data_IF_101487192025
#
_entry.id   IF_101487192025
#
_cell.length_a   1.000
_cell.length_b   1.000
_cell.length_c   1.000
_cell.angle_alpha   90.00
_cell.angle_beta   90.00
_cell.angle_gamma   90.00
#
_symmetry.space_group_name_H-M   'P 1'
#
loop_
_entity.id
_entity.type
_entity.pdbx_description
1 polymer ?
#
# COMPACT_ATOMS: atom_id res chain seq x y z
N UNK A 1 -12.75 4.45 -12.72
CA UNK A 1 -11.67 3.48 -12.77
C UNK A 1 -11.69 2.66 -12.15
N UNK A 2 -11.14 1.13 -12.32
CA UNK A 2 -10.92 -0.26 -11.48
C UNK A 2 -10.11 -0.04 -11.30
N UNK A 3 -9.93 -0.14 -9.81
CA UNK A 3 -8.38 -0.55 -9.39
C UNK A 3 -7.80 -1.15 -8.49
N UNK A 4 -6.91 -1.63 -8.46
CA UNK A 4 -6.18 -2.70 -7.30
C UNK A 4 -5.22 -2.09 -6.21
N UNK A 5 -5.83 -1.65 -4.38
CA UNK A 5 -4.84 -0.89 -4.12
C UNK A 5 -3.86 -2.09 -3.50
N UNK A 6 -3.06 -2.12 -3.09
CA UNK A 6 -1.69 -2.35 -2.64
C UNK A 6 -0.74 -1.05 -0.90
N UNK A 7 -0.78 -1.48 -0.11
CA UNK A 7 -1.01 -0.97 0.93
C UNK A 7 -0.73 -1.82 2.11
N UNK A 8 -0.07 -1.28 3.47
CA UNK A 8 0.21 -2.32 4.92
C UNK A 8 -0.14 -1.09 6.19
N UNK A 9 0.48 0.15 5.96
CA UNK A 9 0.33 1.00 7.04
C UNK A 9 -1.01 1.87 7.63
N UNK A 10 -0.60 2.43 8.99
CA UNK A 10 -1.88 3.05 9.04
C UNK A 10 -2.50 4.28 8.10
N UNK A 11 -1.26 5.20 8.22
CA UNK A 11 -1.22 6.50 7.21
C UNK A 11 -1.96 5.97 5.75
N UNK A 12 -1.89 4.84 5.29
CA UNK A 12 -2.54 4.41 4.00
C UNK A 12 -3.94 4.42 3.88
N UNK A 13 -4.39 4.17 4.79
CA UNK A 13 -6.23 3.84 5.07
C UNK A 13 -7.11 4.81 4.87
N UNK A 14 -6.37 6.45 5.22
CA UNK A 14 -7.40 7.79 4.63
C UNK A 14 -7.35 7.81 3.25
N UNK A 15 -6.03 7.53 2.78
CA UNK A 15 -5.80 7.58 1.03
C UNK A 15 -7.04 6.50 0.49
N UNK A 16 -6.46 5.28 0.60
CA UNK A 16 -7.51 4.66 0.19
C UNK A 16 -8.74 4.86 0.06
N UNK A 17 -9.40 4.97 1.54
CA UNK A 17 -10.91 5.78 2.29
C UNK A 17 -11.15 6.76 0.76
N UNK A 18 -10.35 8.14 0.71
CA UNK A 18 -10.65 9.28 -0.28
C UNK A 18 -10.72 8.10 -1.49
N UNK A 19 -9.53 7.74 -2.03
CA UNK A 19 -10.06 6.69 -3.51
C UNK A 19 -11.43 6.24 -3.23
N UNK A 20 -11.40 5.62 -3.01
CA UNK A 20 -12.78 4.76 -2.60
C UNK A 20 -14.48 5.98 -2.92
N UNK A 21 -14.34 6.86 -2.07
CA UNK A 21 -15.03 8.16 -1.89
C UNK A 21 -14.95 8.77 -2.95
N UNK A 22 -14.19 8.71 -4.09
CA UNK A 22 -13.87 9.52 -5.01
C UNK A 22 -14.87 8.92 -6.07
N UNK A 23 -15.74 7.61 -6.12
CA UNK A 23 -16.43 6.86 -6.54
C UNK A 23 -15.98 5.47 -7.86
N UNK A 24 -14.50 5.54 -7.31
CA UNK A 24 -13.60 4.26 -8.10
C UNK A 24 -14.19 2.77 -7.56
N UNK A 25 -14.01 2.04 -7.98
CA UNK A 25 -14.49 0.66 -8.16
C UNK A 25 -13.41 -0.26 -7.70
N UNK A 26 -12.94 -0.38 -6.44
CA UNK A 26 -12.01 -0.83 -6.09
C UNK A 26 -11.77 -2.65 -6.13
N UNK A 27 -11.51 -3.56 -7.29
CA UNK A 27 -11.68 -4.32 -7.35
C UNK A 27 -10.79 -5.52 -6.16
N UNK A 28 -9.97 -5.37 -5.67
CA UNK A 28 -8.94 -5.67 -4.52
C UNK A 28 -7.79 -5.27 -3.93
N UNK A 29 -7.80 -5.32 -2.68
CA UNK A 29 -6.92 -5.05 -1.84
C UNK A 29 -5.78 -5.81 -1.56
N UNK A 30 -4.20 -5.64 -1.41
CA UNK A 30 -3.06 -6.59 -1.41
C UNK A 30 -2.61 -6.05 -0.41
N UNK A 31 -2.20 -6.48 1.11
CA UNK A 31 -1.74 -5.89 2.09
C UNK A 31 -0.45 -6.79 2.83
N UNK A 32 0.30 -6.63 3.47
CA UNK A 32 1.01 -7.61 4.02
C UNK A 32 0.19 -8.38 5.14
N UNK A 33 0.59 -9.90 5.31
CA UNK A 33 0.33 -10.76 6.00
C UNK A 33 0.46 -10.12 7.65
N UNK A 34 -0.61 -11.07 8.49
CA UNK A 34 -0.53 -10.62 9.68
C UNK A 34 0.50 -10.92 10.59
N UNK A 35 0.78 -9.70 11.23
CA UNK A 35 2.11 -10.13 12.05
C UNK A 35 2.11 -9.97 13.93
N UNK A 36 2.88 -10.90 14.60
CA UNK A 36 2.73 -10.83 16.17
C UNK A 36 2.96 -9.53 16.71
N UNK A 37 2.20 -9.15 17.56
CA UNK A 37 1.85 -7.46 18.14
C UNK A 37 2.33 -7.12 19.20
N UNK A 38 2.91 -6.91 19.76
CA UNK A 38 3.37 -6.37 21.48
C UNK A 38 3.70 -7.71 21.99
N UNK A 39 3.64 -7.56 23.35
CA UNK A 39 4.38 -8.12 24.17
C UNK A 39 3.93 -9.90 24.19
N UNK A 40 2.79 -10.02 23.77
CA UNK A 40 2.10 -11.26 23.77
C UNK A 40 2.10 -11.90 22.74
N UNK A 41 2.81 -11.15 21.60
CA UNK A 41 3.02 -11.51 19.97
C UNK A 41 1.60 -12.09 19.44
N UNK A 42 0.21 -11.23 20.02
CA UNK A 42 -0.76 -11.72 18.95
C UNK A 42 -0.67 -11.24 17.70
N UNK A 43 -1.12 -12.11 16.69
CA UNK A 43 -0.98 -12.36 15.21
C UNK A 43 -2.34 -10.86 15.20
N UNK A 44 -1.93 -9.74 13.93
CA UNK A 44 -2.40 -8.88 14.68
C UNK A 44 -2.83 -8.77 12.70
N UNK A 45 -3.89 -8.21 11.71
CA UNK A 45 -4.02 -7.99 10.93
C UNK A 45 -3.21 -6.67 10.28
N UNK A 46 -3.43 -5.99 9.08
CA UNK A 46 -2.76 -4.84 8.98
C UNK A 46 -4.05 -3.77 9.14
N UNK A 47 -3.93 -2.46 8.74
CA UNK A 47 -4.48 -1.44 9.18
C UNK A 47 -5.52 -1.42 8.03
N UNK A 48 -4.24 -1.81 6.71
CA UNK A 48 -5.04 -1.81 5.40
C UNK A 48 -6.47 -2.63 5.29
N UNK A 49 -5.51 -4.01 5.93
CA UNK A 49 -6.30 -5.29 6.04
C UNK A 49 -7.75 -5.28 6.69
N UNK A 50 -8.09 -4.62 7.96
CA UNK A 50 -9.00 -4.26 8.46
C UNK A 50 -10.05 -3.12 7.82
N UNK A 51 -9.55 -2.57 7.63
CA UNK A 51 -10.14 -1.48 6.80
C UNK A 51 -10.96 -1.81 5.34
N UNK A 52 -10.43 -3.02 4.44
CA UNK A 52 -10.66 -3.49 3.44
C UNK A 52 -12.09 -4.40 3.90
N UNK A 53 -12.14 -5.05 5.08
CA UNK A 53 -13.08 -6.22 5.34
C UNK A 53 -14.00 -5.05 5.97
N UNK A 54 -13.61 -4.32 6.46
CA UNK A 54 -14.85 -2.93 6.86
C UNK A 54 -15.60 -2.82 5.95
N UNK A 55 -15.08 -2.44 4.84
CA UNK A 55 -15.52 -1.89 3.10
C UNK A 55 -15.86 -3.18 2.55
N UNK A 56 -16.02 -4.34 2.95
CA UNK A 56 -16.43 -5.12 2.02
C UNK A 56 -15.50 -5.66 0.54
N UNK A 57 -14.16 -5.45 0.96
CA UNK A 57 -13.52 -5.20 -0.25
C UNK A 57 -12.69 -6.99 -0.21
N UNK A 58 -12.20 -7.55 -1.07
CA UNK A 58 -11.88 -8.61 -1.29
C UNK A 58 -10.59 -8.26 -0.86
N UNK A 59 -9.28 -9.06 -0.07
CA UNK A 59 -8.35 -8.65 0.52
C UNK A 59 -7.49 -9.73 0.32
N UNK A 60 -6.08 -9.60 -0.16
CA UNK A 60 -5.21 -10.58 -0.40
C UNK A 60 -4.11 -10.13 0.28
N UNK A 61 -3.46 -11.57 1.26
CA UNK A 61 -1.78 -11.04 2.03
C UNK A 61 -1.01 -11.76 1.34
N UNK A 62 -1.09 -12.48 0.33
CA UNK A 62 -0.16 -12.86 -0.73
C UNK A 62 0.13 -12.57 -2.13
N UNK A 63 0.65 -12.20 -2.49
CA UNK A 63 1.05 -11.27 -3.83
C UNK A 63 0.55 -12.42 -5.02
N UNK A 64 1.20 -13.89 -4.62
CA UNK A 64 1.12 -14.79 -5.45
C UNK A 64 -0.94 -15.21 -6.20
N UNK A 65 -1.12 -14.42 -5.11
CA UNK A 65 -2.95 -14.73 -5.47
C UNK A 65 -3.65 -13.33 -6.66
N UNK A 66 -2.31 -12.28 -6.84
CA UNK A 66 -2.75 -11.72 -7.95
C UNK A 66 -3.43 -12.00 -8.86
N UNK A 67 -4.80 -12.03 -9.59
CA UNK A 67 -5.02 -12.48 -11.14
C UNK A 67 -5.86 -11.38 -11.47
N UNK A 68 -6.04 -10.01 -11.64
CA UNK A 68 -6.30 -9.16 -11.72
C UNK A 68 -6.16 -8.35 -13.58
N UNK A 69 -6.70 -7.52 -13.82
CA UNK A 69 -6.90 -6.61 -14.56
C UNK A 69 -7.71 -5.64 -14.92
N UNK A 70 -6.94 -4.80 -13.87
CA UNK A 70 -7.29 -3.28 -13.19
C UNK A 70 -7.16 -2.42 -14.49
N UNK A 71 -7.99 -0.89 -14.36
CA UNK A 71 -7.45 0.19 -14.81
C UNK A 71 -6.10 0.39 -14.98
N UNK A 72 -5.79 0.30 -13.50
CA UNK A 72 -4.28 1.13 -12.32
C UNK A 72 -4.35 0.16 -11.08
N UNK A 73 -3.17 -0.18 -11.00
CA UNK A 73 -2.58 -0.64 -9.74
C UNK A 73 -2.15 0.65 -8.74
N UNK A 74 -2.00 1.21 -7.72
CA UNK A 74 -1.86 1.93 -6.49
C UNK A 74 -1.19 1.56 -5.37
N UNK A 75 -0.04 1.41 -5.33
CA UNK A 75 0.62 1.30 -4.33
C UNK A 75 1.25 2.43 -3.25
N UNK A 76 0.83 2.20 -2.33
CA UNK A 76 1.10 2.95 -1.07
C UNK A 76 1.44 2.26 -0.07
N UNK A 77 3.32 2.15 0.25
CA UNK A 77 3.69 1.53 1.80
C UNK A 77 3.40 -0.07 1.75
N UNK A 78 3.49 -0.88 0.87
CA UNK A 78 2.99 -2.06 0.24
C UNK A 78 4.28 -3.06 1.05
N UNK A 79 5.49 -2.65 0.76
CA UNK A 79 6.52 -3.45 1.17
C UNK A 79 6.67 -4.94 1.30
N UNK A 80 6.47 -5.36 -0.29
CA UNK A 80 6.12 -6.34 -1.18
C UNK A 80 7.17 -5.74 -2.62
N UNK A 81 7.82 -6.45 -2.65
CA UNK A 81 8.45 -6.14 -4.49
C UNK A 81 7.20 -7.06 -4.85
N UNK A 82 7.06 -6.18 -6.28
CA UNK A 82 6.06 -6.57 -7.18
C UNK A 82 6.62 -7.15 -8.79
N UNK A 83 5.35 -8.20 -8.70
CA UNK A 83 6.44 -9.19 -9.83
C UNK A 83 5.64 -9.02 -11.11
N UNK A 84 6.53 -9.95 -12.27
CA UNK A 84 6.06 -9.32 -13.63
C UNK A 84 4.51 -9.32 -14.27
N UNK A 85 3.77 -10.29 -13.62
CA UNK A 85 2.82 -10.77 -13.74
C UNK A 85 1.69 -9.44 -13.25
N UNK A 86 2.46 -8.54 -12.06
CA UNK A 86 1.47 -7.61 -11.62
C UNK A 86 1.79 -6.06 -12.58
N UNK A 87 3.11 -5.82 -12.76
CA UNK A 87 3.62 -5.00 -13.78
C UNK A 87 3.04 -4.81 -15.01
N UNK A 88 2.51 -6.12 -15.48
CA UNK A 88 2.32 -6.31 -16.78
C UNK A 88 0.96 -6.30 -16.85
N UNK A 89 0.02 -5.82 -15.66
CA UNK A 89 -1.45 -6.48 -15.92
C UNK A 89 -2.31 -4.68 -16.30
N UNK A 90 -1.39 -3.60 -15.75
CA UNK A 90 -1.97 -2.46 -15.85
C UNK A 90 -0.52 -1.42 -15.80
N UNK A 91 -1.10 -0.15 -16.11
CA UNK A 91 0.12 0.98 -15.26
C UNK A 91 -0.60 0.64 -14.17
N UNK A 92 0.93 0.75 -12.98
CA UNK A 92 1.43 1.12 -11.68
C UNK A 92 2.02 2.51 -11.23
N UNK A 93 1.25 2.93 -10.24
CA UNK A 93 1.46 4.31 -9.49
C UNK A 93 2.11 4.13 -8.12
N UNK A 94 3.21 4.33 -8.14
CA UNK A 94 3.50 4.00 -6.17
C UNK A 94 3.85 5.28 -5.85
N UNK A 95 2.88 5.91 -4.83
CA UNK A 95 2.99 7.22 -4.00
C UNK A 95 4.39 6.59 -2.95
N UNK A 96 5.17 7.38 -3.16
CA UNK A 96 6.39 7.30 -2.41
C UNK A 96 6.59 8.30 -1.45
N UNK A 97 6.88 8.49 -0.32
CA UNK A 97 6.92 9.61 1.09
C UNK A 97 8.68 10.39 1.07
N UNK A 98 9.45 10.54 -0.54
CA UNK A 98 10.31 11.35 -0.57
C UNK A 98 9.84 12.46 -1.40
N UNK A 99 11.25 13.14 -1.54
CA UNK A 99 11.58 14.38 -2.40
C UNK A 99 12.27 13.37 -3.69
N UNK A 100 11.99 12.37 -4.61
CA UNK A 100 12.95 11.40 -5.31
C UNK A 100 13.68 12.68 -6.30
N UNK A 101 14.76 12.60 -6.58
CA UNK A 101 15.53 11.10 -6.09
C UNK A 101 16.44 10.80 -4.62
N UNK A 102 15.59 11.37 -3.88
CA UNK A 102 15.86 11.56 -1.96
C UNK A 102 15.57 9.97 -1.68
N UNK A 103 15.92 9.51 -1.13
CA UNK A 103 15.51 8.59 0.12
C UNK A 103 14.71 7.19 -0.90
N UNK A 104 15.51 7.32 -2.29
CA UNK A 104 14.83 5.73 -2.83
C UNK A 104 14.94 4.29 -1.61
N UNK A 105 14.38 3.33 -1.85
CA UNK A 105 13.89 2.38 -0.57
C UNK A 105 13.08 2.50 0.06
N UNK A 106 13.10 1.28 1.03
CA UNK A 106 11.88 1.56 2.23
C UNK A 106 11.63 2.31 3.11
N UNK A 107 12.57 3.23 3.25
CA UNK A 107 12.57 3.87 4.58
C UNK A 107 13.05 5.90 4.36
N UNK A 108 12.36 5.98 3.15
CA UNK A 108 12.48 7.30 3.00
C UNK A 108 12.00 8.90 3.83
N UNK A 109 11.12 8.36 4.72
CA UNK A 109 10.78 9.45 6.36
C UNK A 109 12.05 9.30 7.41
N UNK A 110 12.41 7.72 7.58
CA UNK A 110 13.32 7.90 8.75
C UNK A 110 14.87 7.93 8.20
N UNK A 111 15.28 7.83 7.07
CA UNK A 111 16.13 8.53 6.36
C UNK A 111 16.02 9.77 6.52
N UNK A 112 15.04 11.01 6.19
CA UNK A 112 15.04 12.07 5.91
C UNK A 112 15.13 12.62 7.62
N UNK A 113 14.80 12.52 8.55
CA UNK A 113 14.80 12.68 9.83
C UNK A 113 16.39 12.70 10.45
N UNK A 114 16.95 11.19 9.82
CA UNK A 114 18.19 10.98 10.43
C UNK A 114 19.37 12.04 10.35
N UNK A 115 18.96 12.43 8.41
CA UNK A 115 19.72 13.82 7.87
C UNK A 115 19.53 15.02 8.20
N UNK A 116 18.44 15.39 8.89
CA UNK A 116 18.09 16.52 9.69
C UNK A 116 17.58 17.72 8.62
N UNK A 117 16.96 17.17 7.57
CA UNK A 117 16.31 17.56 6.31
C UNK A 117 15.32 18.48 6.89
N UNK A 118 15.16 19.77 6.53
CA UNK A 118 14.32 20.40 7.21
C UNK A 118 12.44 20.21 6.50
N UNK A 119 12.96 19.98 5.42
CA UNK A 119 12.06 19.73 4.53
C UNK A 119 11.59 18.19 3.98
N UNK A 120 10.83 17.91 3.72
CA UNK A 120 10.37 16.22 2.50
C UNK A 120 9.34 16.55 2.02
N UNK A 121 8.71 15.82 1.02
CA UNK A 121 7.84 15.17 0.52
C UNK A 121 7.28 13.97 0.24
N UNK A 122 6.30 13.97 -0.70
CA UNK A 122 5.82 12.97 -1.55
C UNK A 122 5.80 12.62 -3.11
N UNK A 123 6.33 12.21 -3.83
CA UNK A 123 6.13 11.56 -5.00
C UNK A 123 5.22 11.05 -5.63
#
# INVERSE_FOLDING_TARGET
MKLVLMGTNAFVVPIFDAIKSAGHEIMAVFTRAPKPVGRKRILTPSPVHVWAEQNGLPVHTDIKEYNYSPDMVVVISYGVILRDDVLSSAPVVNVHPSLLPLYRGPSPIRSAIYNGDAKSGVC
#
